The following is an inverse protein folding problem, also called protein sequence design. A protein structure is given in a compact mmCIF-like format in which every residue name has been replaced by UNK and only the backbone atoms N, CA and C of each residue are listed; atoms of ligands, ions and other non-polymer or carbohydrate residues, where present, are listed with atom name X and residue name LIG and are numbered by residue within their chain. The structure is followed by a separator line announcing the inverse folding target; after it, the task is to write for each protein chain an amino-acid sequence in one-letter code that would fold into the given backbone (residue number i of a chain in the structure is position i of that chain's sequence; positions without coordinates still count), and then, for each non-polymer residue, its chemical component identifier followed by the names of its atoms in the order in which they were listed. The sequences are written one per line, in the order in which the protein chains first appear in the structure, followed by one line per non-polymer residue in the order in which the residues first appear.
data_IF_072719372607
#
_entry.id   IF_072719372607
#
_cell.length_a   1.000
_cell.length_b   1.000
_cell.length_c   1.000
_cell.angle_alpha   90.00
_cell.angle_beta   90.00
_cell.angle_gamma   90.00
#
_symmetry.space_group_name_H-M   'P 1'
#
loop_
_entity.id
_entity.type
_entity.pdbx_description
1 polymer ?
#
# COMPACT_ATOMS: atom_id res chain seq x y z
N UNK A 1 -17.56 -7.96 15.00
CA UNK A 1 -17.61 -6.39 14.66
C UNK A 1 -17.16 -6.15 12.98
N UNK A 2 -18.03 -6.78 12.13
CA UNK A 2 -17.31 -6.43 10.96
C UNK A 2 -18.28 -5.72 10.39
N UNK A 3 -18.31 -4.07 10.54
CA UNK A 3 -18.41 -3.58 9.51
C UNK A 3 -17.74 -3.24 7.97
N UNK A 4 -18.49 -3.83 7.13
CA UNK A 4 -17.81 -3.87 5.73
C UNK A 4 -17.53 -2.63 5.80
N UNK A 5 -15.91 -2.87 5.40
CA UNK A 5 -15.29 -1.31 5.02
C UNK A 5 -15.46 -0.87 4.23
N UNK A 6 -16.20 0.52 4.51
CA UNK A 6 -16.76 1.29 3.08
C UNK A 6 -16.01 2.06 2.38
N UNK A 7 -15.19 1.43 1.76
CA UNK A 7 -14.38 1.83 0.25
C UNK A 7 -14.84 3.00 -0.25
N UNK A 8 -16.70 3.00 -0.37
CA UNK A 8 -17.01 4.01 -0.75
C UNK A 8 -16.79 5.04 0.46
N UNK A 9 -16.19 5.45 0.82
CA UNK A 9 -15.89 6.77 2.06
C UNK A 9 -15.03 7.16 1.73
N UNK A 10 -13.84 6.43 0.77
CA UNK A 10 -12.86 7.03 0.78
C UNK A 10 -12.57 7.88 -0.45
N UNK A 11 -12.63 9.23 0.06
CA UNK A 11 -12.66 10.36 -1.27
C UNK A 11 -11.62 11.00 -1.55
N UNK A 12 -10.81 10.81 -0.57
CA UNK A 12 -9.02 11.64 -0.99
C UNK A 12 -8.10 10.16 -1.19
N UNK A 13 -6.79 10.61 -1.40
CA UNK A 13 -5.73 10.14 -1.22
C UNK A 13 -5.20 10.30 -0.04
N UNK A 14 -5.51 11.41 0.80
CA UNK A 14 -5.22 11.04 2.69
C UNK A 14 -6.09 9.67 2.94
N UNK A 15 -6.94 9.59 3.04
CA UNK A 15 -8.23 8.99 3.42
C UNK A 15 -7.54 7.60 3.47
N UNK A 16 -7.43 7.15 1.94
CA UNK A 16 -7.15 5.75 1.40
C UNK A 16 -5.52 5.31 1.62
N UNK A 17 -4.47 6.54 2.26
CA UNK A 17 -3.32 6.22 2.91
C UNK A 17 -3.50 6.02 4.44
N UNK A 18 -4.22 6.87 4.99
CA UNK A 18 -4.61 6.41 6.68
C UNK A 18 -5.52 5.18 6.30
N UNK A 19 -6.18 4.83 6.20
CA UNK A 19 -6.92 3.33 5.81
C UNK A 19 -5.56 2.39 5.00
N UNK A 20 -5.15 2.54 4.50
CA UNK A 20 -4.02 1.16 4.48
C UNK A 20 -3.59 1.46 5.77
N UNK A 21 -2.64 2.33 6.06
CA UNK A 21 -2.03 2.06 7.63
C UNK A 21 -2.55 1.64 8.70
N UNK A 22 -4.04 1.66 9.29
CA UNK A 22 -4.92 1.08 9.90
C UNK A 22 -4.75 -0.49 9.70
N UNK A 23 -4.77 -0.89 8.32
CA UNK A 23 -4.93 -2.36 7.94
C UNK A 23 -3.07 -2.70 8.02
N UNK A 24 -2.16 -1.62 8.17
CA UNK A 24 -0.81 -2.51 8.60
C UNK A 24 -0.78 -2.66 9.55
N UNK A 25 -1.55 -1.89 10.68
CA UNK A 25 -1.76 -2.49 12.11
C UNK A 25 -2.12 -3.46 12.44
N UNK A 26 -3.63 -3.53 11.61
CA UNK A 26 -4.48 -5.36 12.13
C UNK A 26 -3.59 -6.38 11.47
N UNK A 27 -2.73 -6.08 10.33
CA UNK A 27 -1.91 -7.30 9.69
C UNK A 27 -0.69 -7.83 10.75
N UNK A 28 -0.07 -6.34 11.37
CA UNK A 28 1.02 -6.82 12.27
C UNK A 28 0.43 -7.39 13.67
N UNK A 29 -0.91 -6.93 14.08
CA UNK A 29 -1.76 -7.62 15.47
C UNK A 29 -2.23 -9.32 14.96
N UNK A 30 -2.84 -9.44 13.78
CA UNK A 30 -2.71 -10.25 13.36
C UNK A 30 -1.36 -11.90 13.18
N UNK A 31 -0.19 -11.29 13.25
CA UNK A 31 0.80 -11.94 12.85
C UNK A 31 1.32 -12.22 14.21
N UNK A 32 1.17 -11.77 14.91
CA UNK A 32 1.26 -11.93 16.85
C UNK A 32 0.55 -12.95 17.58
N UNK A 33 -0.69 -13.46 16.71
CA UNK A 33 -1.61 -14.00 17.50
C UNK A 33 -1.54 -15.58 16.88
N UNK A 34 -2.34 -16.50 17.67
CA UNK A 34 -1.77 -18.09 16.92
C UNK A 34 -1.96 -18.30 16.10
N UNK A 35 -1.31 -18.94 15.19
CA UNK A 35 -0.89 -19.67 13.59
C UNK A 35 -2.28 -20.94 13.78
N UNK A 36 -3.50 -20.34 14.08
CA UNK A 36 -5.11 -20.95 13.81
C UNK A 36 -5.44 -20.81 12.20
N UNK A 37 -6.69 -21.22 12.15
CA UNK A 37 -7.69 -21.27 10.50
C UNK A 37 -8.62 -19.71 11.12
N UNK A 38 -8.43 -19.08 12.14
CA UNK A 38 -9.09 -18.21 12.40
C UNK A 38 -8.59 -16.97 12.29
N UNK A 39 -7.52 -16.66 12.67
CA UNK A 39 -5.97 -16.10 12.03
C UNK A 39 -5.87 -15.65 10.75
N UNK A 40 -5.86 -17.10 10.18
CA UNK A 40 -6.26 -17.26 8.57
C UNK A 40 -7.14 -16.57 7.69
N UNK A 41 -7.69 -17.05 8.49
CA UNK A 41 -9.43 -16.30 7.48
C UNK A 41 -9.54 -14.36 8.24
N UNK A 42 -8.78 -13.92 9.61
CA UNK A 42 -9.09 -12.18 9.40
C UNK A 42 -7.98 -11.74 8.92
N UNK A 43 -7.11 -12.19 8.70
CA UNK A 43 -5.44 -12.14 7.73
C UNK A 43 -5.51 -12.20 6.20
N UNK A 44 -6.78 -13.41 6.02
CA UNK A 44 -7.02 -12.98 4.31
C UNK A 44 -8.22 -12.30 4.13
N UNK A 45 -9.10 -11.53 4.95
CA UNK A 45 -10.60 -10.74 5.14
C UNK A 45 -9.04 -9.41 5.01
N UNK A 46 -8.30 -8.87 5.94
CA UNK A 46 -7.82 -7.85 5.94
C UNK A 46 -6.92 -7.29 4.46
N UNK A 47 -6.17 -9.15 4.12
CA UNK A 47 -5.46 -8.76 2.66
C UNK A 47 -6.52 -8.79 1.74
N UNK A 48 -7.79 -8.73 1.72
CA UNK A 48 -8.58 -8.79 0.49
C UNK A 48 -9.31 -7.30 0.57
N UNK A 49 -9.20 -6.24 1.40
CA UNK A 49 -9.43 -5.05 1.40
C UNK A 49 -7.86 -4.20 1.58
N UNK A 50 -7.39 -4.42 1.40
CA UNK A 50 -6.24 -3.98 1.10
C UNK A 50 -5.75 -4.43 -0.53
N UNK A 51 -6.22 -4.86 -0.97
CA UNK A 51 -5.36 -5.24 -2.25
C UNK A 51 -7.03 -4.70 -3.40
N UNK A 52 -8.15 -4.40 -2.47
CA UNK A 52 -9.31 -3.64 -3.28
C UNK A 52 -9.04 -2.22 -2.75
N UNK A 53 -8.60 -1.81 -2.13
CA UNK A 53 -7.92 -0.44 -2.18
C UNK A 53 -6.64 0.08 -2.95
N UNK A 54 -5.78 -0.63 -3.66
CA UNK A 54 -4.71 -0.03 -4.36
C UNK A 54 -5.29 -0.27 -6.25
N UNK A 55 -6.53 -0.42 -6.68
CA UNK A 55 -7.21 0.21 -7.59
C UNK A 55 -8.06 1.80 -7.15
N UNK A 56 -8.35 2.05 -6.20
CA UNK A 56 -9.20 3.32 -5.70
C UNK A 56 -8.26 3.81 -5.47
N UNK A 57 -7.12 3.55 -4.93
CA UNK A 57 -6.14 4.91 -4.97
C UNK A 57 -5.19 5.28 -6.29
N UNK A 58 -5.11 4.54 -7.12
CA UNK A 58 -4.63 4.51 -8.91
C UNK A 58 -5.96 5.60 -9.60
N UNK A 59 -7.16 5.54 -9.69
CA UNK A 59 -8.28 6.08 -9.45
C UNK A 59 -8.35 7.68 -9.01
N UNK A 60 -7.69 7.60 -7.66
CA UNK A 60 -7.86 9.08 -7.17
C UNK A 60 -6.62 9.45 -7.39
N UNK A 61 -5.87 8.90 -8.01
CA UNK A 61 -4.11 9.57 -8.37
C UNK A 61 -5.01 9.80 -10.01
N UNK A 62 -5.61 9.21 -10.78
CA UNK A 62 -6.04 9.49 -11.96
C UNK A 62 -6.97 10.91 -12.29
N UNK A 63 -7.64 11.15 -11.09
CA UNK A 63 -8.54 12.10 -11.08
C UNK A 63 -7.44 13.22 -10.84
N UNK A 64 -6.57 13.23 -10.28
CA UNK A 64 -5.61 14.50 -9.89
C UNK A 64 -4.54 14.27 -10.60
N UNK A 65 -4.65 14.02 -12.31
CA UNK A 65 -3.54 14.46 -13.26
C UNK A 65 -2.49 13.52 -13.26
N UNK A 66 -3.25 12.08 -12.80
CA UNK A 66 -2.30 11.26 -12.45
C UNK A 66 -1.04 10.50 -11.16
N UNK A 67 -0.19 9.65 -11.13
CA UNK A 67 0.20 9.32 -10.08
C UNK A 67 1.54 10.08 -9.93
N UNK A 68 1.70 11.06 -8.90
CA UNK A 68 2.47 12.18 -8.80
C UNK A 68 2.69 12.85 -9.58
N UNK A 69 1.21 13.55 -10.43
CA UNK A 69 0.79 14.85 -11.34
C UNK A 69 2.29 15.99 -11.13
N UNK A 70 1.28 16.65 -9.61
CA UNK A 70 1.94 17.71 -8.83
C UNK A 70 3.82 18.03 -9.21
N UNK A 71 4.27 17.09 -9.03
CA UNK A 71 5.21 16.99 -8.97
C UNK A 71 6.24 17.00 -10.52
N UNK A 72 5.27 16.71 -11.20
CA UNK A 72 6.00 16.52 -12.95
C UNK A 72 5.36 17.91 -13.71
N UNK A 73 4.46 18.28 -12.99
CA UNK A 73 4.13 19.49 -13.69
C UNK A 73 4.93 20.64 -12.77
N UNK A 74 5.52 20.57 -11.78
CA UNK A 74 6.53 21.75 -11.34
C UNK A 74 8.18 21.25 -12.07
N UNK A 75 8.40 19.81 -12.18
CA UNK A 75 9.26 19.31 -12.21
C UNK A 75 9.16 18.37 -13.44
N UNK A 76 9.22 18.35 -14.81
CA UNK A 76 9.37 17.52 -15.53
C UNK A 76 10.30 16.74 -16.33
N UNK A 77 11.43 17.14 -16.02
CA UNK A 77 12.59 16.27 -15.75
C UNK A 77 12.60 15.18 -14.96
N UNK A 78 11.88 15.08 -13.91
CA UNK A 78 11.91 13.68 -12.73
C UNK A 78 10.85 12.55 -13.61
N UNK A 79 10.31 12.99 -14.10
CA UNK A 79 9.07 11.72 -14.97
C UNK A 79 10.44 10.54 -15.05
N UNK A 80 11.82 10.20 -14.77
CA UNK A 80 12.26 8.61 -14.42
C UNK A 80 12.06 8.69 -13.16
N UNK A 81 11.99 9.64 -11.69
CA UNK A 81 12.25 9.12 -11.09
C UNK A 81 10.51 9.07 -10.19
N UNK A 82 9.88 9.21 -10.71
CA UNK A 82 7.79 9.06 -10.75
C UNK A 82 8.09 8.02 -11.15
N UNK A 83 7.96 7.80 -12.61
CA UNK A 83 8.39 6.35 -13.29
C UNK A 83 8.54 4.91 -12.06
N UNK A 84 9.88 5.14 -11.49
CA UNK A 84 10.40 4.41 -10.72
C UNK A 84 9.14 3.83 -9.47
N UNK A 85 9.31 4.86 -9.07
CA UNK A 85 8.13 5.00 -7.66
C UNK A 85 6.67 3.83 -7.92
N UNK A 86 6.41 4.56 -9.57
CA UNK A 86 4.87 4.13 -10.14
C UNK A 86 5.18 2.69 -10.31
N UNK A 87 6.29 1.92 -10.74
CA UNK A 87 6.77 0.75 -10.83
C UNK A 87 6.64 0.09 -9.59
N UNK A 88 7.51 0.69 -8.87
CA UNK A 88 7.32 -0.01 -7.32
C UNK A 88 6.18 -0.56 -7.01
N UNK A 89 5.49 0.66 -6.78
CA UNK A 89 3.48 0.46 -6.50
C UNK A 89 3.08 -0.72 -7.31
N UNK A 90 3.24 -0.13 -8.47
CA UNK A 90 2.95 -1.80 -9.15
C UNK A 90 3.12 -2.84 -8.99
N UNK A 91 4.61 -2.95 -8.34
CA UNK A 91 4.97 -4.50 -7.94
C UNK A 91 4.60 -5.26 -6.67
N UNK A 92 4.75 -3.92 -5.70
CA UNK A 92 3.52 -3.64 -4.35
C UNK A 92 2.36 -4.48 -4.37
N UNK A 93 1.56 -4.19 -5.34
CA UNK A 93 -0.03 -4.52 -5.90
C UNK A 93 -0.08 -6.43 -6.42
N UNK A 94 1.37 -6.18 -7.21
CA UNK A 94 1.31 -7.34 -7.56
C UNK A 94 1.41 -9.02 -6.14
N UNK A 95 2.66 -8.61 -5.76
CA UNK A 95 3.16 -8.87 -4.62
C UNK A 95 2.57 -9.47 -3.68
N UNK A 96 1.34 -8.41 -2.99
CA UNK A 96 0.66 -8.81 -2.28
C UNK A 96 -0.87 -9.70 -2.36
N UNK A 97 -1.07 -9.34 -3.92
CA UNK A 97 -2.02 -10.52 -4.39
C UNK A 97 -1.42 -11.88 -4.57
N UNK A 98 -0.26 -12.23 -4.80
CA UNK A 98 0.74 -13.43 -5.37
C UNK A 98 0.60 -14.16 -3.86
N UNK A 99 0.76 -13.45 -2.35
CA UNK A 99 0.86 -13.95 -0.99
C UNK A 99 -0.30 -13.98 -0.64
N UNK A 100 -1.28 -12.92 -0.91
CA UNK A 100 -2.47 -13.52 -0.39
C UNK A 100 -3.19 -14.59 -1.05
N UNK A 101 -2.99 -14.92 -2.52
CA UNK A 101 -3.18 -16.27 -3.47
C UNK A 101 -2.76 -17.56 -2.36
N UNK A 102 -1.44 -17.68 -2.32
CA UNK A 102 -0.47 -18.67 -1.84
C UNK A 102 -1.57 -18.84 -0.20
N UNK A 103 -1.42 -18.46 0.31
CA UNK A 103 -1.98 -17.95 2.15
C UNK A 103 -3.63 -19.11 1.85
N UNK A 104 -4.23 -18.25 0.97
CA UNK A 104 -5.53 -18.83 0.53
C UNK A 104 -5.55 -20.71 0.43
N UNK A 105 -4.74 -20.45 -0.65
CA UNK A 105 -4.30 -21.72 -1.23
C UNK A 105 -4.06 -23.16 -0.79
N UNK A 106 -3.27 -22.47 0.36
CA UNK A 106 -2.58 -23.41 1.63
C UNK A 106 -3.23 -24.62 2.56
N UNK A 107 -3.19 -25.90 2.08
CA UNK A 107 -3.99 -26.81 2.83
C UNK A 107 -3.35 -26.51 4.40
N UNK A 108 -2.23 -25.92 4.52
CA UNK A 108 -1.55 -26.66 5.90
C UNK A 108 -1.44 -25.46 6.18
N UNK A 109 -1.96 -24.20 7.05
CA UNK A 109 -1.98 -22.57 7.16
C UNK A 109 -0.75 -22.69 8.19
N UNK A 110 -0.67 -23.68 9.32
CA UNK A 110 0.24 -23.63 10.23
C UNK A 110 2.02 -23.90 9.90
N UNK A 111 1.97 -24.82 8.92
CA UNK A 111 3.05 -24.84 8.55
C UNK A 111 3.63 -23.96 7.37
N UNK A 112 2.79 -22.90 7.20
CA UNK A 112 3.21 -21.39 6.39
C UNK A 112 2.79 -20.68 6.80
N UNK A 113 2.47 -20.30 8.41
CA UNK A 113 2.27 -19.05 9.17
C UNK A 113 3.34 -18.08 9.16
N UNK A 114 4.58 -18.94 9.49
CA UNK A 114 6.05 -17.98 10.00
C UNK A 114 6.24 -17.65 8.35
N UNK A 115 6.49 -18.37 7.34
CA UNK A 115 6.80 -17.98 5.89
C UNK A 115 5.91 -16.74 5.50
N UNK A 116 4.62 -16.76 5.67
CA UNK A 116 3.87 -15.97 5.05
C UNK A 116 3.81 -14.51 6.07
N UNK A 117 4.18 -14.52 7.32
CA UNK A 117 4.19 -13.81 8.20
C UNK A 117 5.43 -12.95 7.77
N UNK A 118 6.69 -13.56 7.65
CA UNK A 118 7.75 -13.37 7.26
C UNK A 118 7.83 -12.12 5.77
N UNK A 119 7.01 -12.63 4.96
CA UNK A 119 7.28 -12.17 3.76
C UNK A 119 5.74 -11.28 3.83
N UNK A 120 5.02 -10.62 4.74
CA UNK A 120 3.97 -10.09 5.38
C UNK A 120 4.96 -9.04 5.58
N UNK A 121 5.62 -9.09 6.66
CA UNK A 121 6.36 -8.08 7.69
C UNK A 121 7.16 -7.49 6.38
N UNK A 122 8.31 -8.40 5.41
CA UNK A 122 9.09 -7.74 3.85
C UNK A 122 8.24 -7.06 3.29
N UNK A 123 6.90 -6.90 2.88
CA UNK A 123 5.87 -6.66 1.97
C UNK A 123 5.47 -4.83 2.48
N UNK A 124 5.29 -5.22 4.01
CA UNK A 124 4.88 -3.91 4.74
C UNK A 124 6.26 -3.10 4.81
N UNK A 125 7.70 -3.29 5.01
CA UNK A 125 8.58 -2.59 5.14
C UNK A 125 8.80 -1.83 3.78
N UNK A 126 8.65 -3.01 2.96
CA UNK A 126 8.86 -2.17 0.96
C UNK A 126 7.36 -1.07 1.16
N UNK A 127 6.39 -1.33 1.46
CA UNK A 127 5.13 -0.58 1.48
C UNK A 127 5.56 0.73 1.75
N UNK A 128 5.94 0.73 3.16
CA UNK A 128 6.50 2.48 3.93
C UNK A 128 7.67 2.88 3.45
N UNK A 129 8.48 2.46 2.97
CA UNK A 129 9.81 2.43 2.45
C UNK A 129 8.67 3.70 0.74
N UNK A 130 8.39 2.76 0.21
CA UNK A 130 7.62 3.29 -1.27
C UNK A 130 6.92 4.79 -0.69
N UNK A 131 6.15 4.69 0.07
CA UNK A 131 5.53 6.03 0.84
C UNK A 131 5.93 7.22 1.40
N UNK A 132 7.29 6.62 1.68
CA UNK A 132 8.42 7.44 2.65
C UNK A 132 8.90 8.16 1.56
N UNK A 133 9.22 7.53 0.12
CA UNK A 133 9.95 7.87 -0.88
C UNK A 133 9.16 9.12 -1.45
N UNK A 134 7.94 8.88 -1.93
CA UNK A 134 6.95 9.26 -2.49
C UNK A 134 6.61 10.78 -1.39
N UNK A 135 6.29 10.85 -0.48
CA UNK A 135 6.29 12.32 0.36
C UNK A 135 7.61 12.81 0.10
N UNK A 136 8.97 12.17 0.27
CA UNK A 136 10.27 12.71 0.15
C UNK A 136 10.38 13.47 -1.11
N UNK A 137 10.13 12.89 -1.79
CA UNK A 137 9.70 13.40 -3.33
C UNK A 137 8.93 14.96 -3.40
N UNK A 138 7.72 14.66 -2.88
CA UNK A 138 7.00 16.29 -2.80
C UNK A 138 7.32 16.72 -1.91
N UNK A 139 8.15 16.44 -1.07
CA UNK A 139 8.34 17.44 0.19
C UNK A 139 9.89 18.38 -1.07
N UNK A 140 10.70 17.47 -1.95
CA UNK A 140 11.75 17.79 -2.55
C UNK A 140 10.91 18.97 -3.58
N UNK A 141 10.51 18.76 -4.22
CA UNK A 141 9.45 19.79 -5.37
C UNK A 141 9.35 21.09 -4.63
N UNK A 142 8.47 21.06 -3.39
CA UNK A 142 8.15 22.26 -2.86
C UNK A 142 9.42 23.15 -2.21
N UNK A 143 10.60 22.03 -1.56
CA UNK A 143 11.45 23.00 -1.42
C UNK A 143 12.33 24.10 -2.17
N UNK A 144 12.29 23.06 -3.60
CA UNK A 144 13.29 23.87 -4.86
C UNK A 144 12.19 24.83 -5.59
N UNK A 145 10.96 24.42 -5.56
CA UNK A 145 9.80 25.54 -6.10
C UNK A 145 10.67 26.52 -5.34
N UNK A 146 10.47 26.89 -3.98
CA UNK A 146 10.49 28.17 -2.54
C UNK A 146 12.13 28.55 -3.15
N UNK A 147 12.66 27.99 -3.51
CA UNK A 147 14.33 28.23 -3.81
C UNK A 147 14.49 28.88 -5.43
N UNK A 148 13.90 28.71 -6.14
CA UNK A 148 14.16 29.15 -7.66
C UNK A 148 13.06 30.70 -7.92
N UNK A 149 12.25 31.09 -6.74
CA UNK A 149 11.05 31.91 -6.92
C UNK A 149 11.86 33.59 -6.24
N UNK A 150 13.43 33.41 -6.32
CA UNK A 150 13.98 34.46 -5.25
C UNK A 150 15.06 34.93 -6.33
#
# INVERSE_FOLDING_TARGET
MTDRYHLSQIRSLADCNEFQYLLLGDIRDLLEEPADEVTKKWLLTVLDVLIELMPQERRLHDRNGGYLAEVLEEFPGWNRLVMRLHLKKLHLDYSLRELRNRIRSGHLWTSQADQAGAELKDWMKMFRDLHQAERSLIVKAMLLDVGAGG
#
